data_IF_044402727896
#
_entry.id   IF_044402727896
#
_cell.length_a   1.000
_cell.length_b   1.000
_cell.length_c   1.000
_cell.angle_alpha   90.00
_cell.angle_beta   90.00
_cell.angle_gamma   90.00
#
_symmetry.space_group_name_H-M   'P 1'
#
loop_
_entity.id
_entity.type
_entity.pdbx_description
1 polymer ?
#
# COMPACT_ATOMS: atom_id res chain seq x y z
N UNK A 1 0.37 -14.22 -10.86
CA UNK A 1 0.69 -13.21 -10.56
C UNK A 1 0.07 -12.61 -9.42
N UNK A 2 0.80 -13.04 -8.47
CA UNK A 2 -0.06 -13.34 -6.74
C UNK A 2 0.30 -11.79 -6.58
N UNK A 3 -1.13 -11.07 -6.30
CA UNK A 3 -1.30 -9.81 -5.97
C UNK A 3 -0.94 -10.50 -4.35
N UNK A 4 0.11 -9.65 -4.15
CA UNK A 4 0.39 -9.36 -2.67
C UNK A 4 -0.64 -8.74 -1.71
N UNK A 5 -1.19 -10.07 -0.88
CA UNK A 5 -2.47 -9.42 0.38
C UNK A 5 -2.00 -8.14 0.81
N UNK A 6 -2.40 -6.74 0.54
CA UNK A 6 -2.36 -5.36 0.80
C UNK A 6 -3.10 -5.84 2.42
N UNK A 7 -3.77 -6.73 3.04
CA UNK A 7 -3.82 -6.71 4.32
C UNK A 7 -3.12 -6.62 5.35
N UNK A 8 -1.79 -6.57 5.23
CA UNK A 8 -0.67 -6.83 6.11
C UNK A 8 -0.15 -5.51 5.85
N UNK A 9 -0.30 -4.83 4.77
CA UNK A 9 0.39 -3.16 4.90
C UNK A 9 -0.98 -2.10 5.50
N UNK A 10 -2.02 -2.19 5.17
CA UNK A 10 -3.26 -1.32 5.87
C UNK A 10 -3.23 -1.94 7.36
N UNK A 11 -3.11 -3.10 7.97
CA UNK A 11 -3.12 -2.79 9.58
C UNK A 11 -1.35 -2.81 10.01
N UNK A 12 -0.58 -1.56 9.29
CA UNK A 12 1.03 -1.31 9.98
C UNK A 12 -0.46 0.34 10.88
N UNK A 13 0.79 0.65 11.74
CA UNK A 13 0.79 1.30 12.96
C UNK A 13 1.78 2.19 12.13
N UNK A 14 2.03 3.24 12.55
CA UNK A 14 3.15 4.36 12.03
C UNK A 14 4.46 3.96 12.23
N UNK A 15 4.86 3.51 13.56
CA UNK A 15 5.58 2.42 14.11
C UNK A 15 6.07 0.94 12.97
N UNK A 16 5.08 0.70 12.62
CA UNK A 16 5.12 -0.51 11.55
C UNK A 16 5.66 -0.07 10.16
N UNK A 17 4.95 1.16 10.29
CA UNK A 17 5.63 1.62 8.40
C UNK A 17 6.85 1.96 8.31
N UNK A 18 7.42 2.27 9.07
CA UNK A 18 8.99 2.41 9.11
C UNK A 18 9.76 0.88 8.82
N UNK A 19 9.12 -0.30 9.95
CA UNK A 19 9.66 -1.28 9.68
C UNK A 19 9.30 -1.90 8.08
N UNK A 20 8.62 -1.54 7.74
CA UNK A 20 7.84 -2.39 6.16
C UNK A 20 8.84 -1.35 5.17
N UNK A 21 8.98 -0.06 5.10
CA UNK A 21 9.98 0.59 4.50
C UNK A 21 11.31 0.08 4.68
N UNK A 22 12.01 -0.50 5.28
CA UNK A 22 13.35 -1.38 5.42
C UNK A 22 12.96 -2.80 5.17
N UNK A 23 12.12 -3.72 4.94
CA UNK A 23 12.14 -4.61 4.95
C UNK A 23 11.54 -4.63 3.35
N UNK A 24 10.92 -3.96 2.72
CA UNK A 24 10.39 -3.49 1.31
C UNK A 24 11.26 -2.70 0.66
N UNK A 25 12.14 -1.83 1.05
CA UNK A 25 13.50 -1.28 0.35
C UNK A 25 14.26 -2.33 -0.13
N UNK A 26 14.77 -3.32 0.88
CA UNK A 26 15.68 -3.94 0.94
C UNK A 26 15.35 -5.49 -0.46
N UNK A 27 13.96 -5.74 -0.27
CA UNK A 27 13.36 -6.83 -0.96
C UNK A 27 13.62 -6.22 -2.70
N UNK A 28 13.02 -5.06 -2.91
CA UNK A 28 13.54 -4.54 -4.11
C UNK A 28 14.54 -4.24 -4.51
N UNK A 29 15.12 -4.26 -3.58
CA UNK A 29 16.81 -3.41 -4.05
C UNK A 29 16.67 -2.29 -4.17
N UNK A 30 16.02 -1.52 -3.64
CA UNK A 30 16.31 0.04 -3.63
C UNK A 30 16.51 0.27 -2.41
N UNK A 31 17.70 0.70 -1.86
CA UNK A 31 18.06 1.43 -0.65
C UNK A 31 17.12 2.87 -0.61
N UNK A 32 16.55 3.23 0.24
CA UNK A 32 16.22 4.91 0.45
C UNK A 32 17.33 5.70 0.80
N UNK A 33 17.56 6.77 0.32
CA UNK A 33 18.62 7.63 1.27
C UNK A 33 18.11 8.35 2.88
N UNK A 34 19.22 8.50 3.63
CA UNK A 34 18.79 8.42 5.09
C UNK A 34 17.83 9.69 4.61
N UNK A 35 18.35 11.10 4.21
CA UNK A 35 17.55 12.11 3.62
C UNK A 35 16.03 12.18 3.74
N UNK A 36 15.98 10.96 3.06
CA UNK A 36 14.49 11.11 1.86
C UNK A 36 13.80 9.72 3.13
N UNK A 37 14.16 9.17 4.25
CA UNK A 37 13.34 8.24 4.80
C UNK A 37 12.30 8.44 5.90
N UNK A 38 12.07 9.96 6.38
CA UNK A 38 10.86 10.59 7.00
C UNK A 38 9.70 10.64 5.93
N UNK A 39 10.35 11.58 4.90
CA UNK A 39 9.15 11.92 3.64
C UNK A 39 8.43 10.26 2.83
N UNK A 40 9.98 9.71 2.97
CA UNK A 40 9.14 8.27 2.25
C UNK A 40 8.55 7.72 2.62
N UNK A 41 8.64 7.29 4.67
CA UNK A 41 7.35 6.76 5.85
C UNK A 41 6.41 7.77 5.85
N UNK A 42 6.17 8.86 5.83
CA UNK A 42 5.26 9.73 5.83
C UNK A 42 3.88 8.96 4.54
N UNK A 43 4.67 9.28 3.48
CA UNK A 43 4.12 8.46 2.45
C UNK A 43 3.24 7.81 2.71
N UNK A 44 4.07 6.75 2.94
CA UNK A 44 3.77 5.15 2.86
C UNK A 44 2.34 5.34 3.91
N UNK A 45 2.24 6.21 5.21
CA UNK A 45 1.29 6.25 6.17
C UNK A 45 0.48 6.84 5.12
N UNK A 46 0.18 8.37 4.92
CA UNK A 46 -0.92 8.36 4.47
C UNK A 46 -1.23 7.48 2.91
N UNK A 47 -0.77 7.00 2.32
CA UNK A 47 -1.29 6.02 1.20
C UNK A 47 -2.21 4.78 2.03
N UNK A 48 -1.29 3.91 3.09
CA UNK A 48 -1.94 3.00 4.24
C UNK A 48 -3.79 3.65 4.19
N UNK A 49 -3.89 5.03 4.64
CA UNK A 49 -4.87 5.87 5.08
C UNK A 49 -5.73 5.98 3.99
N UNK A 50 -5.09 6.17 2.96
CA UNK A 50 -5.95 6.56 1.73
C UNK A 50 -6.61 4.83 1.50
N UNK A 51 -6.08 4.39 1.64
CA UNK A 51 -6.01 2.76 1.02
C UNK A 51 -7.34 2.24 1.54
N UNK A 52 -7.07 2.94 3.04
CA UNK A 52 -8.28 1.92 4.10
C UNK A 52 -9.61 2.84 3.83
N UNK A 53 -9.71 4.02 3.51
CA UNK A 53 -10.29 4.76 3.06
C UNK A 53 -11.75 4.68 1.83
N UNK A 54 -10.52 4.53 0.70
CA UNK A 54 -11.29 3.51 -0.05
C UNK A 54 -12.00 2.11 -0.21
N UNK A 55 -11.15 1.40 0.57
CA UNK A 55 -11.76 -0.23 1.10
C UNK A 55 -12.98 0.21 1.89
N UNK A 56 -13.13 1.29 2.48
CA UNK A 56 -14.44 0.98 3.91
C UNK A 56 -14.95 1.38 2.58
N UNK A 57 -14.90 2.49 1.55
CA UNK A 57 -16.45 2.84 1.12
C UNK A 57 -16.54 1.40 -0.12
N UNK A 58 -16.06 1.12 -0.67
CA UNK A 58 -16.14 -0.50 -1.93
C UNK A 58 -16.86 -1.68 -0.64
N UNK A 59 -16.17 -1.65 0.39
CA UNK A 59 -16.47 -2.86 1.41
C UNK A 59 -18.83 -2.71 1.25
N UNK A 60 -19.26 -1.67 1.16
CA UNK A 60 -20.52 -1.63 0.29
C UNK A 60 -20.59 -1.69 -1.03
N UNK A 61 -19.93 -1.99 -1.33
CA UNK A 61 -19.96 -2.18 -3.34
C UNK A 61 -19.50 -3.80 -3.48
N UNK A 62 -20.38 -4.52 -3.81
CA UNK A 62 -20.02 -6.31 -4.22
C UNK A 62 -19.15 -5.55 -5.75
N UNK A 63 -18.07 -5.93 -5.48
CA UNK A 63 -17.62 -6.36 -6.40
C UNK A 63 -17.87 -7.28 -7.97
N UNK A 64 -18.99 -7.52 -7.42
CA UNK A 64 -20.19 -7.75 -9.22
C UNK A 64 -20.58 -7.06 -9.72
N UNK A 65 -20.54 -5.94 -8.74
CA UNK A 65 -20.97 -4.42 -10.03
C UNK A 65 -19.77 -3.70 -10.85
N UNK A 66 -18.86 -3.90 -10.22
CA UNK A 66 -17.65 -3.15 -11.09
C UNK A 66 -17.35 -3.62 -12.37
N UNK A 67 -17.56 -2.90 -13.20
CA UNK A 67 -16.96 -3.41 -14.53
C UNK A 67 -15.47 -3.11 -14.97
N UNK A 68 -14.92 -4.62 -14.56
CA UNK A 68 -13.54 -4.87 -14.98
C UNK A 68 -13.43 -4.34 -16.40
N UNK A 69 -12.59 -3.05 -16.72
CA UNK A 69 -12.74 -2.87 -17.67
C UNK A 69 -11.18 -3.72 -19.08
N UNK A 70 -11.54 -4.63 -19.79
CA UNK A 70 -10.91 -5.08 -20.82
C UNK A 70 -9.94 -4.74 -21.17
N UNK A 71 -8.36 -5.37 -20.84
CA UNK A 71 -7.87 -4.66 -21.55
C UNK A 71 -7.62 -5.28 -23.32
N UNK A 72 -7.15 -4.03 -23.91
CA UNK A 72 -7.21 -4.43 -25.25
C UNK A 72 -5.20 -3.87 -25.92
N UNK A 73 -5.09 -4.77 -26.56
CA UNK A 73 -3.56 -4.83 -26.81
C UNK A 73 -3.47 -3.96 -27.63
#
# INVERSE_FOLDING_TARGET
MSGGDLSAFQNLTDAKVAAYLDRRSAELGLPVPESCRAGVAENLALLRDQTALFCGELAGQSEADAPAEAFEP
#
